data_IF_629236986253
#
_entry.id   IF_629236986253
#
_cell.length_a   1.000
_cell.length_b   1.000
_cell.length_c   1.000
_cell.angle_alpha   90.00
_cell.angle_beta   90.00
_cell.angle_gamma   90.00
#
_symmetry.space_group_name_H-M   'P 1'
#
loop_
_entity.id
_entity.type
_entity.pdbx_description
1 polymer ?
#
# COMPACT_ATOMS: atom_id res chain seq x y z
N UNK A 1 -9.74 36.19 33.37
CA UNK A 1 -9.67 37.54 33.28
C UNK A 1 -8.85 38.85 33.92
N UNK A 2 -8.67 38.39 35.47
CA UNK A 2 -7.94 39.49 36.12
C UNK A 2 -6.44 38.99 36.48
N UNK A 3 -6.82 37.74 36.70
CA UNK A 3 -5.21 36.66 36.17
C UNK A 3 -4.35 36.92 34.99
N UNK A 4 -5.09 36.93 33.89
CA UNK A 4 -3.98 36.96 32.89
C UNK A 4 -3.63 38.92 32.55
N UNK A 5 -4.48 39.79 32.85
CA UNK A 5 -4.63 41.23 33.07
C UNK A 5 -3.21 41.26 34.19
N UNK A 6 -3.14 40.63 35.41
CA UNK A 6 -2.44 41.02 36.45
C UNK A 6 -1.29 40.62 35.60
N UNK A 7 -0.83 39.40 34.70
CA UNK A 7 0.54 38.45 34.13
C UNK A 7 0.80 39.04 32.91
N UNK A 8 0.44 39.91 32.68
CA UNK A 8 0.69 41.24 31.32
C UNK A 8 1.18 42.26 31.82
N UNK A 9 0.58 42.62 32.68
CA UNK A 9 0.92 43.61 33.88
C UNK A 9 2.42 43.54 34.44
N UNK A 10 2.62 42.59 34.98
CA UNK A 10 4.25 41.86 35.68
C UNK A 10 5.05 41.95 34.60
N UNK A 11 4.57 41.50 33.39
CA UNK A 11 5.49 41.04 32.06
C UNK A 11 6.01 42.49 31.28
N UNK A 12 4.92 43.17 31.50
CA UNK A 12 5.35 44.95 31.04
C UNK A 12 5.83 45.40 32.08
N UNK A 13 6.18 45.11 33.22
CA UNK A 13 6.18 46.35 33.94
C UNK A 13 5.81 47.15 34.92
N UNK A 14 4.90 46.65 34.87
CA UNK A 14 3.66 47.69 35.59
C UNK A 14 2.59 48.59 34.64
N UNK A 15 2.62 48.13 33.36
CA UNK A 15 1.90 49.07 32.43
C UNK A 15 1.01 47.87 31.68
N UNK A 16 0.10 48.69 31.88
CA UNK A 16 -1.53 47.43 30.82
C UNK A 16 -1.71 48.54 30.33
N UNK A 17 -2.04 48.24 29.01
CA UNK A 17 -3.00 49.10 27.84
C UNK A 17 -3.40 47.70 26.96
N UNK A 18 -4.94 47.99 26.77
CA UNK A 18 -5.46 47.17 26.07
C UNK A 18 -6.70 47.87 25.62
N UNK A 19 -6.90 48.29 24.29
CA UNK A 19 -7.78 49.41 23.79
C UNK A 19 -8.81 48.68 22.05
N UNK A 20 -9.47 48.38 22.10
CA UNK A 20 -10.08 48.15 20.77
C UNK A 20 -10.70 49.50 19.45
N UNK A 21 -9.93 49.58 18.48
CA UNK A 21 -9.85 50.93 17.98
C UNK A 21 -10.48 50.16 16.42
N UNK A 22 -10.69 51.29 15.77
CA UNK A 22 -11.21 50.96 14.78
C UNK A 22 -10.09 51.24 13.50
N UNK A 23 -10.14 49.58 12.43
CA UNK A 23 -8.93 50.02 11.58
C UNK A 23 -8.71 50.96 10.64
N UNK A 24 -7.85 51.15 9.96
CA UNK A 24 -8.08 52.15 8.82
C UNK A 24 -6.56 52.06 7.91
N UNK A 25 -6.29 52.33 7.06
CA UNK A 25 -5.35 52.11 6.27
C UNK A 25 -3.99 53.49 6.41
N UNK A 26 -3.00 53.30 6.80
CA UNK A 26 -1.99 54.43 7.10
C UNK A 26 -1.60 54.87 5.63
N UNK A 27 -0.93 55.64 5.41
CA UNK A 27 -0.41 56.45 4.25
C UNK A 27 0.79 56.52 4.42
N UNK A 28 1.53 55.43 3.33
CA UNK A 28 2.78 55.28 3.58
C UNK A 28 3.90 56.42 3.53
N UNK A 29 2.96 57.05 2.16
CA UNK A 29 3.94 58.56 1.84
C UNK A 29 4.21 59.34 3.24
N UNK A 30 3.35 59.48 4.05
CA UNK A 30 3.50 59.96 4.75
C UNK A 30 4.64 59.85 5.98
N UNK A 31 4.70 58.67 5.79
CA UNK A 31 5.58 57.48 6.78
C UNK A 31 7.04 57.90 6.34
N UNK A 32 7.29 57.99 5.16
CA UNK A 32 8.33 57.94 4.58
C UNK A 32 8.87 59.02 4.68
N UNK A 33 8.23 60.19 4.60
CA UNK A 33 8.74 61.61 4.36
C UNK A 33 8.78 62.43 5.49
N UNK A 34 8.40 61.19 6.83
CA UNK A 34 9.29 61.82 8.29
C UNK A 34 10.69 61.09 8.14
N UNK A 35 11.32 60.56 7.33
CA UNK A 35 12.27 60.00 6.92
C UNK A 35 12.90 59.13 8.53
N UNK A 36 12.13 58.28 8.95
CA UNK A 36 12.02 57.26 9.94
C UNK A 36 12.54 56.21 9.49
N UNK A 37 13.62 55.79 10.19
CA UNK A 37 15.20 54.63 9.70
C UNK A 37 13.53 53.35 9.94
N UNK A 38 12.98 53.05 10.70
CA UNK A 38 11.88 52.09 10.68
C UNK A 38 10.19 52.21 10.17
N UNK A 39 10.22 52.45 9.04
CA UNK A 39 8.88 52.92 8.56
C UNK A 39 7.54 51.55 8.26
N UNK A 40 8.29 50.71 8.02
CA UNK A 40 7.04 49.45 7.55
C UNK A 40 6.38 48.73 8.76
N UNK A 41 6.46 48.87 9.80
CA UNK A 41 5.75 48.52 11.13
C UNK A 41 5.11 49.58 11.80
N UNK A 42 5.11 50.75 11.66
CA UNK A 42 4.82 52.24 12.21
C UNK A 42 3.62 52.71 12.60
N UNK A 43 2.97 52.50 13.68
CA UNK A 43 1.27 52.56 13.90
C UNK A 43 1.55 53.98 14.30
N UNK A 44 0.13 54.32 13.74
CA UNK A 44 -0.45 55.84 14.60
C UNK A 44 -1.66 55.70 15.17
N UNK A 45 -1.17 55.80 16.48
CA UNK A 45 -2.38 55.90 17.47
C UNK A 45 -3.21 56.74 18.14
N UNK A 46 -4.24 56.83 18.76
CA UNK A 46 -5.11 58.22 18.95
C UNK A 46 -4.33 59.12 20.09
N UNK A 47 -4.56 60.10 20.36
CA UNK A 47 -4.02 60.81 21.50
C UNK A 47 -4.29 60.24 23.04
N UNK A 48 -5.77 59.83 23.25
CA UNK A 48 -6.37 58.96 24.31
C UNK A 48 -4.80 58.11 24.68
N UNK A 49 -4.75 57.02 23.96
CA UNK A 49 -3.72 56.04 23.96
C UNK A 49 -1.89 56.46 24.65
N UNK A 50 -1.38 57.31 24.06
CA UNK A 50 -0.38 58.47 23.93
C UNK A 50 -0.36 58.44 25.87
N UNK A 51 -1.05 59.29 26.40
CA UNK A 51 -2.09 59.70 27.57
C UNK A 51 -2.13 59.04 28.58
N UNK A 52 -2.85 57.84 27.85
CA UNK A 52 -2.85 56.70 29.00
C UNK A 52 -1.62 56.19 29.36
N UNK A 53 -0.36 55.72 28.33
CA UNK A 53 0.98 54.99 28.23
C UNK A 53 1.87 56.01 29.03
N UNK A 54 1.59 57.37 28.82
CA UNK A 54 2.60 58.34 29.48
C UNK A 54 2.03 58.42 31.16
N UNK A 55 1.01 57.75 31.66
CA UNK A 55 0.39 58.25 32.78
C UNK A 55 1.19 57.14 33.83
N UNK A 56 1.42 55.87 32.61
CA UNK A 56 2.25 54.54 33.34
C UNK A 56 3.68 54.72 33.52
N UNK A 57 4.51 55.65 32.79
CA UNK A 57 5.59 55.82 32.82
C UNK A 57 5.97 54.90 31.59
N UNK A 58 5.25 54.08 30.59
CA UNK A 58 6.02 53.38 29.35
C UNK A 58 7.19 53.80 28.75
N UNK A 59 7.47 55.00 28.69
CA UNK A 59 8.51 55.42 27.74
C UNK A 59 9.37 54.72 28.45
N UNK A 60 9.74 54.73 30.33
CA UNK A 60 10.94 53.89 30.81
C UNK A 60 10.99 52.68 30.42
N UNK A 61 10.04 52.09 30.04
CA UNK A 61 10.25 50.65 29.58
C UNK A 61 11.21 50.39 28.61
N UNK A 62 11.63 51.45 27.61
CA UNK A 62 11.96 50.94 26.18
C UNK A 62 11.28 51.40 24.83
N UNK A 63 11.16 51.07 24.16
CA UNK A 63 10.58 50.94 22.60
C UNK A 63 8.90 50.79 23.22
N UNK A 64 8.27 51.78 22.56
CA UNK A 64 6.59 51.55 22.98
C UNK A 64 6.19 50.70 21.27
N UNK A 65 6.11 49.37 21.90
CA UNK A 65 5.59 48.37 20.83
C UNK A 65 4.43 47.61 21.68
N UNK A 66 3.52 47.06 20.33
CA UNK A 66 2.31 47.15 20.63
C UNK A 66 1.72 45.67 20.12
N UNK A 67 0.68 44.52 20.23
CA UNK A 67 0.72 43.70 19.84
C UNK A 67 -0.62 44.00 19.54
N UNK A 68 -1.07 43.90 17.57
CA UNK A 68 -2.50 44.17 17.18
C UNK A 68 -3.21 42.81 17.08
N UNK A 69 -4.19 42.40 17.11
CA UNK A 69 -5.36 41.53 17.01
C UNK A 69 -6.16 41.87 16.95
N UNK A 70 -7.07 40.32 15.89
CA UNK A 70 -8.01 40.65 15.36
C UNK A 70 -9.14 39.92 16.72
N UNK A 71 -9.80 40.97 16.44
CA UNK A 71 -11.25 40.12 17.92
C UNK A 71 -11.35 38.86 16.96
N UNK A 72 -11.86 38.04 18.52
CA UNK A 72 -12.16 36.42 18.46
C UNK A 72 -13.06 35.97 17.26
N UNK A 73 -14.23 36.98 16.96
CA UNK A 73 -15.17 36.58 16.07
C UNK A 73 -14.82 36.96 14.76
N UNK A 74 -14.09 37.73 14.28
CA UNK A 74 -12.86 37.97 13.53
C UNK A 74 -12.09 37.09 12.38
N UNK A 75 -11.18 36.52 13.75
CA UNK A 75 -10.01 35.61 13.82
C UNK A 75 -10.70 34.21 13.27
N UNK A 76 -11.55 33.61 13.58
CA UNK A 76 -12.33 32.30 12.98
C UNK A 76 -12.40 32.86 11.49
N UNK A 77 -13.07 33.23 10.90
CA UNK A 77 -13.26 33.60 9.63
C UNK A 77 -12.12 33.58 8.65
N UNK A 78 -10.85 35.11 9.38
CA UNK A 78 -9.41 35.02 8.67
C UNK A 78 -8.89 33.48 8.44
N UNK A 79 -8.85 32.45 9.34
CA UNK A 79 -7.93 30.98 9.77
C UNK A 79 -8.85 30.00 8.21
N UNK A 80 -10.09 30.75 8.01
CA UNK A 80 -10.90 29.55 7.04
C UNK A 80 -10.32 30.06 5.50
N UNK A 81 -10.09 31.43 5.44
CA UNK A 81 -9.75 31.75 4.05
C UNK A 81 -8.35 31.13 3.80
N UNK A 82 -7.63 31.27 4.59
CA UNK A 82 -6.23 30.53 4.20
C UNK A 82 -5.60 29.47 3.82
N UNK A 83 -7.20 28.48 4.00
CA UNK A 83 -7.10 26.94 3.85
C UNK A 83 -7.97 26.73 2.60
N UNK A 84 -8.41 27.73 1.55
CA UNK A 84 -9.36 27.16 0.33
C UNK A 84 -8.79 26.82 -0.77
N UNK A 85 -7.95 25.58 -0.79
CA UNK A 85 -7.84 25.08 -1.86
C UNK A 85 -7.45 23.23 -2.06
N UNK A 86 -8.82 22.97 -1.58
CA UNK A 86 -9.26 21.33 -1.75
C UNK A 86 -10.49 20.96 -1.59
N UNK A 87 -11.00 20.88 -2.67
CA UNK A 87 -12.04 19.60 -2.61
C UNK A 87 -12.45 18.64 -1.78
N UNK A 88 -13.23 17.62 -1.67
CA UNK A 88 -13.01 16.86 -0.28
C UNK A 88 -13.24 15.69 -0.76
N UNK A 89 -12.05 14.60 -0.35
CA UNK A 89 -12.46 13.50 -0.04
C UNK A 89 -13.06 13.03 0.90
N UNK A 90 -13.90 11.93 1.39
CA UNK A 90 -14.08 11.38 2.92
C UNK A 90 -13.09 10.04 2.99
N UNK A 91 -12.05 10.41 3.59
CA UNK A 91 -11.70 9.56 4.59
C UNK A 91 -11.24 9.50 6.70
N UNK A 92 -12.16 9.10 7.26
CA UNK A 92 -12.33 9.04 8.38
C UNK A 92 -10.34 8.30 9.08
N UNK A 93 -9.88 9.39 9.87
CA UNK A 93 -8.80 8.28 10.49
C UNK A 93 -8.46 9.54 11.42
N UNK A 94 -9.15 9.56 12.65
CA UNK A 94 -9.07 10.13 13.84
C UNK A 94 -7.26 9.95 13.95
N UNK A 95 -6.86 11.31 14.07
CA UNK A 95 -5.23 11.17 14.16
C UNK A 95 -5.40 13.00 14.96
N UNK A 96 -5.59 12.79 16.45
CA UNK A 96 -5.24 13.90 17.68
C UNK A 96 -4.24 14.40 16.97
N UNK A 97 -4.30 15.87 16.20
CA UNK A 97 -3.55 16.74 15.74
C UNK A 97 -3.48 17.77 16.75
N UNK A 98 -1.63 17.42 17.45
CA UNK A 98 -1.96 18.82 18.63
C UNK A 98 -2.24 20.17 17.87
N UNK A 99 -2.98 21.03 18.20
CA UNK A 99 -3.18 22.09 17.40
C UNK A 99 -1.93 23.29 17.42
N UNK A 100 -1.26 23.17 16.41
CA UNK A 100 -0.27 24.14 16.12
C UNK A 100 -1.03 25.28 16.40
N UNK A 101 -0.64 25.94 17.32
CA UNK A 101 -1.59 27.84 17.71
C UNK A 101 -1.53 28.65 16.30
N UNK A 102 -1.73 27.98 15.64
CA UNK A 102 -1.68 29.56 14.56
C UNK A 102 -1.80 30.55 14.95
N UNK A 103 -1.03 31.83 15.25
CA UNK A 103 -0.97 33.15 15.21
C UNK A 103 -1.68 33.84 14.01
N UNK A 104 -2.59 33.25 13.50
CA UNK A 104 -3.78 34.06 12.53
C UNK A 104 -4.35 35.25 13.09
N UNK A 105 -4.32 36.21 12.89
CA UNK A 105 -5.30 37.49 13.26
C UNK A 105 -4.09 38.12 14.22
N UNK A 106 -2.83 37.50 14.77
CA UNK A 106 -1.75 38.54 15.84
C UNK A 106 -1.01 39.15 14.61
N UNK A 107 -0.29 40.10 15.33
CA UNK A 107 1.10 40.44 14.83
C UNK A 107 1.27 41.69 15.75
N UNK A 108 2.76 41.89 15.45
CA UNK A 108 3.45 43.17 16.61
C UNK A 108 3.66 44.40 15.67
N UNK A 109 3.57 45.80 16.23
CA UNK A 109 4.35 46.54 15.54
C UNK A 109 4.69 47.86 16.77
N UNK A 110 5.45 48.52 15.97
CA UNK A 110 5.93 49.87 16.86
C UNK A 110 4.48 51.20 16.40
N UNK A 111 5.15 51.94 17.54
CA UNK A 111 4.14 53.42 17.03
C UNK A 111 5.02 54.69 16.62
N UNK A 112 4.53 55.34 15.45
CA UNK A 112 4.94 56.32 14.95
C UNK A 112 4.94 57.25 15.92
N UNK A 113 3.25 57.43 16.23
CA UNK A 113 2.83 59.21 16.70
C UNK A 113 1.52 58.56 17.47
N UNK A 114 1.07 59.90 17.89
CA UNK A 114 -0.18 59.68 18.69
C UNK A 114 -1.37 60.80 18.26
N UNK A 115 -1.01 60.87 17.10
CA UNK A 115 -1.74 61.59 16.33
C UNK A 115 -3.57 61.16 15.32
N UNK A 116 -3.26 59.67 15.71
CA UNK A 116 -5.02 59.13 14.63
C UNK A 116 -6.28 60.02 15.48
N UNK A 117 -7.16 59.85 14.58
CA UNK A 117 -8.33 60.75 15.47
C UNK A 117 -8.99 59.05 16.75
N UNK A 118 -9.99 60.05 17.22
CA UNK A 118 -10.06 59.29 18.36
C UNK A 118 -10.83 58.07 18.14
N UNK A 119 -10.40 57.25 18.88
CA UNK A 119 -11.38 55.72 18.73
C UNK A 119 -10.70 54.68 16.98
N UNK A 120 -9.63 55.38 16.47
CA UNK A 120 -9.25 54.79 15.69
C UNK A 120 -7.81 54.39 15.17
N UNK A 121 -6.96 53.54 14.56
CA UNK A 121 -5.89 53.44 14.39
C UNK A 121 -5.38 53.12 12.67
N UNK A 122 -4.38 53.47 12.54
CA UNK A 122 -3.87 53.62 11.34
C UNK A 122 -2.55 52.52 11.32
N UNK A 123 -2.97 51.73 10.41
CA UNK A 123 -2.49 50.15 10.29
C UNK A 123 -1.77 50.09 9.06
N UNK A 124 0.08 50.31 8.81
CA UNK A 124 0.34 50.00 7.37
C UNK A 124 0.42 48.72 6.95
N UNK A 125 0.55 49.04 5.93
CA UNK A 125 0.38 47.68 4.33
C UNK A 125 1.01 46.73 5.27
N UNK A 126 2.19 45.88 5.95
CA UNK A 126 2.87 45.03 6.54
C UNK A 126 2.32 44.66 7.38
N UNK A 127 1.63 45.78 8.10
CA UNK A 127 0.51 44.80 9.44
C UNK A 127 -0.85 44.69 8.92
N UNK A 128 -1.41 45.03 7.77
CA UNK A 128 -2.62 44.40 7.18
C UNK A 128 -2.55 43.33 6.50
N UNK A 129 -0.70 42.98 6.05
CA UNK A 129 -1.16 41.77 5.08
C UNK A 129 -1.17 40.82 5.81
N UNK A 130 -0.20 41.38 7.44
CA UNK A 130 0.00 40.26 8.04
C UNK A 130 -1.53 39.71 9.26
N UNK A 131 -2.71 40.88 9.07
CA UNK A 131 -3.80 40.56 10.06
C UNK A 131 -4.32 39.83 8.72
N UNK A 132 -4.26 40.07 7.68
CA UNK A 132 -5.83 39.60 6.89
C UNK A 132 -5.39 38.81 6.04
N UNK A 133 -4.15 38.37 5.82
CA UNK A 133 -3.79 37.41 5.08
C UNK A 133 -3.79 37.57 3.37
N UNK A 134 -3.66 39.19 3.10
CA UNK A 134 -3.55 39.53 1.69
C UNK A 134 -2.79 40.94 1.78
N UNK A 135 -1.79 40.92 0.56
CA UNK A 135 -1.30 42.14 0.12
C UNK A 135 -2.33 43.47 -0.35
N UNK A 136 -3.43 42.94 -1.36
CA UNK A 136 -4.53 43.59 -1.49
C UNK A 136 -5.63 43.82 -0.38
N UNK A 137 -5.38 43.30 1.06
CA UNK A 137 -6.61 43.14 1.76
C UNK A 137 -6.44 45.30 2.46
N UNK A 138 -7.87 45.56 2.54
CA UNK A 138 -8.29 46.70 2.70
C UNK A 138 -8.25 46.50 4.21
N UNK A 139 -7.77 46.93 5.63
CA UNK A 139 -8.24 47.37 6.74
C UNK A 139 -9.71 47.06 7.39
N UNK A 140 -10.10 46.25 7.87
CA UNK A 140 -11.76 46.43 8.14
C UNK A 140 -12.31 46.17 9.32
N UNK A 141 -13.09 46.61 10.18
CA UNK A 141 -13.79 46.17 11.37
C UNK A 141 -12.75 46.98 12.28
N UNK A 142 -12.72 46.33 13.87
CA UNK A 142 -12.13 46.64 14.80
C UNK A 142 -11.02 45.71 15.15
N UNK A 143 -9.88 46.18 15.44
CA UNK A 143 -8.65 45.90 16.14
C UNK A 143 -8.51 45.67 17.59
N UNK A 144 -7.72 45.01 18.23
CA UNK A 144 -7.41 44.88 19.70
C UNK A 144 -5.87 44.97 19.53
N UNK A 145 -5.63 46.49 19.84
CA UNK A 145 -4.46 47.05 20.26
C UNK A 145 -3.95 46.54 21.76
N UNK A 146 -2.68 46.22 21.99
CA UNK A 146 -2.17 46.02 23.62
C UNK A 146 -0.84 46.67 23.55
N UNK A 147 -0.23 47.06 24.97
CA UNK A 147 1.18 46.86 24.79
C UNK A 147 1.89 45.85 24.97
N UNK A 148 2.80 45.83 24.53
CA UNK A 148 3.61 44.27 24.98
C UNK A 148 4.88 44.57 25.07
N UNK A 149 5.47 44.12 25.99
CA UNK A 149 7.52 44.22 26.23
C UNK A 149 7.98 43.62 25.32
N UNK A 150 8.94 43.05 24.13
CA UNK A 150 9.33 42.21 23.82
C UNK A 150 10.50 42.01 24.09
N UNK A 151 10.99 40.92 23.62
CA UNK A 151 12.68 40.71 23.96
C UNK A 151 13.48 40.85 22.47
N UNK A 152 14.90 40.85 22.75
CA UNK A 152 15.34 40.65 21.64
C UNK A 152 15.57 39.51 20.23
N UNK A 153 14.98 39.80 19.28
CA UNK A 153 15.26 38.58 18.81
C UNK A 153 16.47 38.04 18.38
N UNK A 154 16.90 37.09 17.94
CA UNK A 154 18.04 36.41 18.03
C UNK A 154 18.47 35.17 16.63
N UNK A 155 17.13 34.97 16.48
CA UNK A 155 17.49 34.18 14.90
C UNK A 155 15.80 34.12 14.77
N UNK A 156 15.76 34.18 13.33
CA UNK A 156 14.28 34.23 12.44
C UNK A 156 14.46 33.39 11.11
N UNK A 157 13.58 32.15 10.93
CA UNK A 157 13.33 31.53 9.55
C UNK A 157 12.26 32.35 8.77
N UNK A 158 12.92 32.04 7.93
CA UNK A 158 11.73 33.31 6.50
C UNK A 158 11.57 32.15 5.37
N UNK A 159 10.60 31.90 5.15
CA UNK A 159 9.75 31.00 4.21
C UNK A 159 9.43 31.97 2.82
N UNK A 160 9.78 32.37 1.91
CA UNK A 160 9.20 32.80 0.64
C UNK A 160 8.29 32.11 0.06
N UNK A 161 6.94 32.74 -0.31
CA UNK A 161 5.80 32.30 -0.91
C UNK A 161 6.56 31.48 -2.53
N UNK A 162 7.10 32.44 -3.13
CA UNK A 162 7.21 32.01 -4.75
C UNK A 162 8.64 31.29 -5.38
N UNK A 163 8.89 30.66 -6.18
CA UNK A 163 9.96 30.25 -6.23
C UNK A 163 11.14 31.02 -6.75
N UNK A 164 12.32 30.82 -6.90
CA UNK A 164 13.19 31.68 -7.67
C UNK A 164 13.74 32.70 -6.70
N UNK A 165 13.10 32.43 -5.39
CA UNK A 165 13.69 33.94 -4.65
C UNK A 165 15.43 33.95 -4.40
N UNK A 166 16.13 32.69 -4.31
CA UNK A 166 17.37 32.49 -4.01
C UNK A 166 17.84 32.83 -5.45
N UNK A 167 17.31 33.06 -6.69
CA UNK A 167 17.88 32.75 -8.20
C UNK A 167 17.97 34.25 -8.32
N UNK A 168 16.66 34.88 -8.23
CA UNK A 168 16.13 36.22 -7.80
C UNK A 168 17.39 37.12 -7.53
N UNK A 169 17.85 36.92 -6.59
CA UNK A 169 18.72 37.63 -4.99
C UNK A 169 20.51 37.43 -5.34
N UNK A 170 20.79 36.23 -5.85
CA UNK A 170 21.76 35.90 -5.94
C UNK A 170 22.43 35.87 -4.85
N UNK A 171 24.09 36.75 -5.02
CA UNK A 171 24.77 37.20 -3.83
C UNK A 171 24.32 38.26 -3.22
N UNK A 172 23.68 38.61 -3.46
CA UNK A 172 22.94 40.11 -2.84
C UNK A 172 21.71 40.07 -1.81
N UNK A 173 21.37 38.41 -1.46
CA UNK A 173 20.49 37.91 -0.64
C UNK A 173 20.79 38.75 1.05
N UNK A 174 21.61 38.51 1.36
CA UNK A 174 21.86 38.89 2.68
C UNK A 174 21.64 40.43 2.86
N UNK A 175 22.48 41.04 1.66
CA UNK A 175 22.14 42.74 2.18
C UNK A 175 20.74 43.50 1.93
N UNK A 176 20.46 42.69 1.28
CA UNK A 176 18.67 42.89 1.04
C UNK A 176 17.48 42.64 1.88
N UNK A 177 18.39 41.24 2.73
CA UNK A 177 17.35 40.96 3.42
C UNK A 177 17.74 42.05 4.62
N UNK A 178 18.41 41.96 4.96
CA UNK A 178 19.21 43.06 6.32
C UNK A 178 18.56 44.23 5.97
N UNK A 179 18.80 44.96 5.16
CA UNK A 179 18.30 45.96 4.64
C UNK A 179 15.99 46.11 4.79
N UNK A 180 15.86 45.36 4.41
CA UNK A 180 14.55 44.79 4.20
C UNK A 180 14.13 44.78 6.54
N UNK A 181 15.14 44.47 6.62
CA UNK A 181 14.55 43.71 8.31
C UNK A 181 15.06 44.65 8.98
N UNK A 182 16.01 46.27 8.71
CA UNK A 182 15.69 47.27 9.24
C UNK A 182 15.31 48.10 9.10
N UNK A 183 14.02 47.95 8.09
CA UNK A 183 12.30 48.42 8.25
C UNK A 183 11.62 48.37 8.90
N UNK A 184 12.06 47.43 9.50
CA UNK A 184 10.90 46.64 11.01
C UNK A 184 11.47 47.08 12.19
N UNK A 185 10.64 47.22 13.27
CA UNK A 185 10.85 47.09 14.85
C UNK A 185 10.20 45.86 15.47
N UNK A 186 9.44 45.19 14.96
CA UNK A 186 8.84 43.77 15.20
C UNK A 186 9.14 42.85 14.35
N UNK A 187 9.29 41.33 14.42
CA UNK A 187 8.48 40.65 13.97
C UNK A 187 7.74 39.33 14.82
N UNK A 188 6.98 38.86 14.12
CA UNK A 188 6.10 37.52 14.88
C UNK A 188 5.76 36.29 13.74
N UNK A 189 5.70 35.18 14.51
CA UNK A 189 5.77 34.13 13.83
C UNK A 189 4.43 34.25 13.13
N UNK A 190 4.46 34.01 11.78
CA UNK A 190 3.41 34.09 10.71
C UNK A 190 3.10 35.42 9.93
N UNK A 191 3.82 36.33 10.60
CA UNK A 191 4.08 37.74 9.66
C UNK A 191 4.86 37.39 8.45
N UNK A 192 4.26 38.33 7.64
CA UNK A 192 4.45 38.76 6.38
C UNK A 192 6.04 39.56 5.99
N UNK A 193 6.59 39.74 5.57
CA UNK A 193 8.17 40.63 4.99
C UNK A 193 8.17 40.35 3.56
N UNK A 194 7.70 41.92 3.00
CA UNK A 194 7.95 41.58 1.38
C UNK A 194 9.40 42.70 1.50
N UNK A 195 10.13 41.43 0.78
CA UNK A 195 11.37 41.78 0.01
C UNK A 195 11.01 42.35 -1.53
N UNK A 196 11.74 43.59 -1.77
CA UNK A 196 11.59 44.19 -2.94
C UNK A 196 12.89 44.21 -3.47
N UNK A 197 13.17 43.57 -4.72
CA UNK A 197 13.94 43.22 -5.94
C UNK A 197 13.86 42.99 -6.93
N UNK A 198 14.58 43.76 -8.32
CA UNK A 198 14.54 43.89 -9.27
C UNK A 198 13.18 44.34 -9.36
N UNK A 199 12.48 45.24 -9.04
CA UNK A 199 10.83 45.63 -9.27
C UNK A 199 9.97 44.64 -9.11
N UNK A 200 10.01 43.99 -8.22
CA UNK A 200 9.30 42.27 -7.92
C UNK A 200 9.19 42.46 -6.45
N UNK A 201 8.08 42.57 -6.04
CA UNK A 201 7.68 41.67 -4.50
C UNK A 201 8.02 40.00 -4.02
N UNK A 202 9.04 39.86 -3.53
CA UNK A 202 8.93 38.88 -3.31
C UNK A 202 8.63 38.50 -1.64
N UNK A 203 7.18 38.21 -1.25
CA UNK A 203 6.84 37.72 0.25
C UNK A 203 7.57 36.65 0.52
N UNK A 204 7.57 36.85 2.03
CA UNK A 204 8.50 36.01 2.49
C UNK A 204 7.63 35.87 4.28
N UNK A 205 7.10 34.63 4.19
CA UNK A 205 6.85 34.62 5.73
C UNK A 205 7.43 33.56 6.86
N UNK A 206 6.99 34.56 8.31
CA UNK A 206 8.18 34.18 9.16
C UNK A 206 7.33 32.54 9.86
N UNK A 207 8.00 31.90 9.84
CA UNK A 207 8.06 30.30 10.14
C UNK A 207 8.46 30.38 11.64
N UNK A 208 9.16 30.96 11.96
CA UNK A 208 10.10 30.50 13.44
C UNK A 208 10.72 32.00 13.68
N UNK A 209 10.62 32.17 15.44
CA UNK A 209 11.19 33.38 15.74
C UNK A 209 12.09 32.53 17.22
N UNK A 210 13.18 33.28 17.57
CA UNK A 210 13.28 32.82 19.07
C UNK A 210 14.13 34.15 19.82
N UNK A 211 13.92 33.87 21.25
CA UNK A 211 13.45 33.14 22.08
C UNK A 211 12.25 32.88 21.63
N UNK A 212 11.35 33.68 21.14
CA UNK A 212 10.02 34.11 21.53
C UNK A 212 8.94 34.19 20.16
N UNK A 213 7.90 33.67 20.03
CA UNK A 213 7.19 33.77 18.69
C UNK A 213 6.85 35.30 18.39
N UNK A 214 7.08 36.57 19.24
CA UNK A 214 7.02 37.73 18.98
C UNK A 214 8.26 38.18 19.35
N UNK A 215 9.09 38.60 18.52
CA UNK A 215 10.59 39.58 18.93
C UNK A 215 10.41 40.71 18.27
N UNK A 216 11.28 41.92 19.55
CA UNK A 216 12.21 43.08 18.54
C UNK A 216 13.08 42.64 17.71
N UNK A 217 13.57 43.53 16.54
CA UNK A 217 14.50 43.63 16.22
C UNK A 217 15.24 45.11 16.08
N UNK A 218 14.85 45.99 16.63
CA UNK A 218 15.37 46.85 16.83
C UNK A 218 16.93 46.88 17.73
N UNK A 219 18.21 47.37 16.68
CA UNK A 219 19.40 47.57 16.92
C UNK A 219 19.78 45.94 17.37
N UNK A 220 19.55 45.41 16.66
CA UNK A 220 19.94 44.14 16.55
C UNK A 220 20.21 42.94 16.06
N UNK A 221 21.02 42.57 15.65
CA UNK A 221 22.11 41.60 14.38
C UNK A 221 21.18 40.25 14.89
N UNK A 222 20.21 39.72 14.06
CA UNK A 222 19.46 38.86 13.64
C UNK A 222 19.81 37.51 13.03
N UNK A 223 20.30 36.85 13.20
CA UNK A 223 20.56 35.33 12.36
C UNK A 223 18.95 35.03 11.64
N UNK A 224 19.52 35.51 10.07
CA UNK A 224 18.37 35.09 9.77
C UNK A 224 18.36 33.67 8.55
N UNK A 225 17.49 33.04 8.35
CA UNK A 225 17.74 31.44 7.53
C UNK A 225 16.43 31.63 6.77
N UNK A 226 16.77 31.45 5.66
CA UNK A 226 15.83 31.31 4.10
C UNK A 226 15.58 30.05 3.70
N UNK A 227 14.20 29.74 4.23
CA UNK A 227 13.94 28.00 3.54
C UNK A 227 13.93 27.98 2.04
N UNK A 228 13.16 26.82 1.34
CA UNK A 228 12.71 26.43 0.35
C UNK A 228 11.41 27.41 0.15
N UNK A 229 11.00 27.91 -1.00
CA UNK A 229 9.80 28.73 -0.91
C UNK A 229 8.42 27.51 -0.72
N UNK A 230 7.62 27.97 -0.31
CA UNK A 230 5.72 27.13 -0.23
C UNK A 230 5.83 26.22 -1.43
N UNK A 231 5.43 27.20 -2.92
CA UNK A 231 5.45 26.53 -4.16
C UNK A 231 6.30 25.48 -4.10
N UNK A 232 7.60 25.50 -3.37
CA UNK A 232 9.28 24.34 -4.13
C UNK A 232 7.94 23.00 -3.08
N UNK A 233 8.07 23.32 -1.91
CA UNK A 233 8.03 22.45 -0.69
C UNK A 233 5.73 21.39 -1.41
N UNK A 234 5.90 22.41 -1.81
CA UNK A 234 4.03 22.14 -2.34
C UNK A 234 4.32 21.13 -3.69
N UNK A 235 5.70 21.42 -4.14
CA UNK A 235 6.08 20.77 -6.00
C UNK A 235 5.82 19.58 -4.85
N UNK A 236 7.38 19.28 -4.40
CA UNK A 236 8.49 18.21 -3.98
C UNK A 236 6.76 17.71 -3.43
N UNK A 237 6.33 17.41 -2.61
CA UNK A 237 4.87 16.97 -1.93
C UNK A 237 3.92 16.61 -2.71
N UNK A 238 3.57 16.83 -3.76
CA UNK A 238 2.68 16.54 -4.54
C UNK A 238 4.14 15.37 -6.03
N UNK A 239 4.69 15.91 -5.77
CA UNK A 239 5.63 14.53 -6.49
C UNK A 239 5.92 13.18 -6.01
N UNK A 240 6.17 13.63 -4.26
CA UNK A 240 6.38 12.30 -3.61
C UNK A 240 4.96 11.39 -3.47
N UNK A 241 4.14 11.96 -3.57
CA UNK A 241 2.78 11.40 -3.20
C UNK A 241 2.33 10.56 -4.64
N UNK A 242 2.70 11.23 -5.82
CA UNK A 242 2.72 10.68 -7.21
C UNK A 242 3.72 9.83 -7.41
N UNK A 243 5.30 10.03 -6.50
CA UNK A 243 5.66 8.51 -6.91
C UNK A 243 5.08 7.37 -5.88
N UNK A 244 4.87 7.67 -4.44
CA UNK A 244 4.16 6.72 -3.65
C UNK A 244 3.27 6.17 -4.51
N UNK A 245 2.22 6.65 -5.13
CA UNK A 245 0.88 5.87 -5.71
C UNK A 245 1.25 5.31 -6.74
N UNK A 246 2.56 5.70 -7.77
CA UNK A 246 3.37 4.81 -8.84
C UNK A 246 3.59 3.81 -8.10
N UNK A 247 4.39 3.33 -7.29
CA UNK A 247 5.11 2.53 -6.66
C UNK A 247 4.02 0.99 -6.07
N UNK A 248 2.91 2.15 -5.59
CA UNK A 248 1.85 1.16 -4.82
C UNK A 248 1.21 0.39 -6.37
N UNK A 249 1.09 0.87 -7.04
CA UNK A 249 0.59 0.51 -8.30
C UNK A 249 1.17 -0.51 -8.96
N UNK A 250 2.45 -0.37 -8.77
CA UNK A 250 3.41 -1.53 -9.26
C UNK A 250 3.65 -2.72 -8.33
N UNK A 251 3.68 -2.44 -6.92
CA UNK A 251 3.23 -3.42 -6.03
C UNK A 251 2.08 -4.48 -6.20
N UNK A 252 1.29 -3.76 -6.55
CA UNK A 252 -0.46 -4.33 -6.66
C UNK A 252 -0.28 -5.14 -7.70
N UNK A 253 0.25 -4.62 -8.87
CA UNK A 253 0.49 -5.47 -10.21
C UNK A 253 1.34 -7.08 -10.03
N UNK A 254 2.82 -6.24 -9.25
CA UNK A 254 3.77 -7.50 -8.91
C UNK A 254 2.92 -8.41 -8.05
N UNK A 255 2.34 -8.05 -7.16
CA UNK A 255 1.52 -9.39 -6.31
C UNK A 255 -0.05 -9.96 -6.31
N UNK A 256 -0.53 -9.14 -8.02
CA UNK A 256 -1.26 -9.83 -8.63
C UNK A 256 -0.78 -11.07 -9.57
N UNK A 257 0.29 -10.84 -10.44
CA UNK A 257 0.94 -11.81 -11.35
C UNK A 257 1.29 -12.94 -10.11
N UNK A 258 1.96 -12.42 -8.88
CA UNK A 258 2.63 -13.53 -8.14
C UNK A 258 1.94 -14.79 -7.47
N UNK A 259 0.67 -14.05 -7.30
CA UNK A 259 -0.75 -14.69 -6.87
C UNK A 259 -1.46 -15.23 -8.03
N UNK A 260 -1.33 -14.99 -9.09
CA UNK A 260 -1.92 -15.67 -10.32
C UNK A 260 -1.04 -17.05 -10.52
N UNK A 261 0.14 -16.79 -10.70
CA UNK A 261 1.50 -17.80 -10.73
C UNK A 261 1.27 -18.86 -9.35
N UNK A 262 0.83 -18.48 -8.66
CA UNK A 262 0.92 -19.31 -7.53
C UNK A 262 -0.20 -20.37 -7.38
N UNK A 263 -1.14 -19.50 -7.62
CA UNK A 263 -2.72 -20.25 -7.98
C UNK A 263 -2.38 -21.45 -8.76
N UNK A 264 -2.13 -21.28 -10.03
CA UNK A 264 -1.82 -22.10 -11.31
C UNK A 264 -0.89 -23.01 -11.33
N UNK A 265 0.00 -22.50 -10.63
CA UNK A 265 0.93 -23.52 -9.41
C UNK A 265 0.86 -24.74 -8.78
N UNK A 266 -0.50 -24.36 -7.77
CA UNK A 266 -1.30 -24.81 -6.47
C UNK A 266 -2.40 -26.02 -7.31
N UNK A 267 -3.57 -25.50 -8.57
CA UNK A 267 -3.53 -26.28 -9.39
C UNK A 267 -3.39 -27.02 -10.04
N UNK A 268 -2.27 -27.24 -10.53
CA UNK A 268 -0.84 -28.03 -11.39
C UNK A 268 -0.77 -29.30 -10.12
N UNK A 269 0.14 -28.49 -9.33
CA UNK A 269 0.72 -29.49 -8.28
C UNK A 269 -0.55 -30.50 -7.56
N UNK A 270 -2.13 -29.86 -7.71
CA UNK A 270 -2.94 -30.39 -7.42
C UNK A 270 -4.02 -31.56 -7.99
N UNK A 271 -3.87 -31.06 -9.66
CA UNK A 271 -4.21 -32.50 -10.46
C UNK A 271 -3.13 -33.27 -10.42
N UNK A 272 -1.82 -33.30 -10.52
CA UNK A 272 -0.63 -34.00 -10.14
C UNK A 272 -0.90 -35.14 -9.17
N UNK A 273 -1.01 -34.49 -7.99
CA UNK A 273 -1.72 -35.29 -6.86
C UNK A 273 -2.72 -36.06 -7.18
N UNK A 274 -3.67 -35.49 -7.13
CA UNK A 274 -4.79 -36.68 -7.67
C UNK A 274 -4.60 -37.18 -8.60
N UNK A 275 -4.04 -37.45 -9.73
CA UNK A 275 -3.57 -38.59 -11.12
C UNK A 275 -2.67 -39.86 -10.13
N UNK A 276 -1.49 -39.05 -8.97
CA UNK A 276 -0.89 -40.10 -8.62
C UNK A 276 -1.47 -40.77 -7.69
N UNK A 277 -2.61 -40.32 -6.71
CA UNK A 277 -3.15 -40.84 -5.78
C UNK A 277 -4.50 -41.77 -6.69
N UNK A 278 -4.57 -41.61 -7.69
CA UNK A 278 -5.88 -42.44 -8.17
C UNK A 278 -4.68 -43.60 -9.01
N UNK A 279 -4.03 -43.31 -9.49
CA UNK A 279 -2.65 -44.51 -9.89
C UNK A 279 -2.31 -45.62 -8.66
N UNK A 280 -1.95 -44.83 -7.32
CA UNK A 280 -1.97 -46.07 -6.14
C UNK A 280 -3.30 -46.36 -5.65
N UNK A 281 -4.59 -45.98 -5.82
CA UNK A 281 -5.89 -46.70 -5.69
C UNK A 281 -6.20 -47.12 -6.72
N UNK A 282 -5.70 -47.36 -7.49
CA UNK A 282 -5.62 -48.53 -9.09
C UNK A 282 -4.86 -49.87 -8.72
N UNK A 283 -3.47 -49.33 -8.36
CA UNK A 283 -2.43 -50.66 -7.80
C UNK A 283 -3.37 -51.36 -6.55
N UNK A 284 -3.56 -49.92 -5.44
CA UNK A 284 -3.87 -50.93 -4.68
C UNK A 284 -4.91 -51.94 -5.12
N UNK A 285 -5.64 -51.82 -5.77
CA UNK A 285 -7.28 -52.24 -6.50
C UNK A 285 -7.04 -53.42 -7.10
N UNK A 286 -5.75 -53.30 -7.56
CA UNK A 286 -5.24 -54.01 -8.78
C UNK A 286 -4.69 -55.57 -7.91
N UNK A 287 -3.91 -55.05 -6.94
CA UNK A 287 -3.40 -55.70 -5.75
C UNK A 287 -4.45 -56.67 -4.79
N UNK A 288 -5.60 -55.82 -4.44
CA UNK A 288 -6.56 -56.73 -3.49
C UNK A 288 -7.22 -57.79 -4.36
N UNK A 289 -7.32 -57.35 -5.82
CA UNK A 289 -8.13 -58.24 -6.93
C UNK A 289 -7.46 -59.88 -6.56
N UNK A 290 -6.01 -59.24 -7.69
CA UNK A 290 -5.34 -60.57 -7.15
C UNK A 290 -5.27 -61.70 -5.86
N UNK A 291 -5.26 -60.82 -4.57
CA UNK A 291 -5.11 -61.34 -3.09
C UNK A 291 -6.58 -62.14 -3.31
N UNK A 292 -7.63 -61.64 -3.58
CA UNK A 292 -9.44 -61.95 -3.52
C UNK A 292 -9.47 -63.56 -4.34
N UNK A 293 -8.37 -63.33 -6.07
CA UNK A 293 -8.92 -63.94 -6.75
C UNK A 293 -7.62 -65.23 -6.13
N UNK A 294 -6.62 -65.16 -5.42
CA UNK A 294 -5.86 -66.27 -5.53
C UNK A 294 -6.74 -66.72 -4.04
N UNK A 295 -7.31 -66.41 -3.23
CA UNK A 295 -7.77 -66.88 -1.78
C UNK A 295 -9.03 -67.45 -1.97
N UNK A 296 -9.98 -67.14 -3.21
CA UNK A 296 -10.80 -67.83 -3.68
C UNK A 296 -11.25 -69.43 -4.34
N UNK A 297 -9.67 -69.18 -4.49
CA UNK A 297 -9.33 -70.67 -5.40
C UNK A 297 -9.46 -71.96 -4.44
N UNK A 298 -9.72 -73.27 -4.82
CA UNK A 298 -10.08 -74.07 -4.30
C UNK A 298 -8.61 -75.03 -3.72
N UNK A 299 -8.82 -75.64 -2.48
CA UNK A 299 -6.98 -76.30 -2.21
C UNK A 299 -6.77 -76.85 -3.35
N UNK A 300 -5.66 -76.87 -3.71
CA UNK A 300 -4.69 -77.80 -4.39
C UNK A 300 -4.67 -79.48 -4.40
N UNK A 301 -5.30 -79.95 -5.05
CA UNK A 301 -5.11 -81.35 -4.90
C UNK A 301 -3.95 -81.97 -4.62
N UNK A 302 -3.92 -82.92 -3.41
CA UNK A 302 -2.69 -83.75 -3.32
C UNK A 302 -1.87 -84.59 -4.32
N UNK A 303 -0.62 -85.02 -4.71
CA UNK A 303 -0.62 -85.67 -5.60
C UNK A 303 -1.09 -86.93 -5.41
N UNK A 304 -1.25 -87.92 -6.27
CA UNK A 304 -1.24 -89.41 -5.72
C UNK A 304 -0.86 -90.29 -4.83
N UNK A 305 -1.20 -89.77 -3.97
CA UNK A 305 -0.19 -90.86 -2.77
C UNK A 305 -0.65 -91.87 -2.24
N UNK A 306 -0.05 -93.31 -2.75
CA UNK A 306 -0.57 -94.37 -2.98
C UNK A 306 -1.10 -94.68 -1.36
N UNK A 307 -1.65 -93.57 -0.95
CA UNK A 307 -2.49 -94.41 0.62
C UNK A 307 -3.35 -93.44 1.40
N UNK A 308 -4.41 -93.12 0.34
CA UNK A 308 -5.74 -92.13 1.27
C UNK A 308 -7.05 -93.25 0.42
N UNK A 309 -8.17 -93.75 1.29
CA UNK A 309 -8.71 -94.02 0.51
C UNK A 309 -9.78 -93.44 0.79
N UNK A 310 -10.11 -92.64 -0.25
CA UNK A 310 -11.21 -91.79 -0.65
C UNK A 310 -11.52 -92.05 -2.43
N UNK A 311 -12.52 -91.23 -2.89
CA UNK A 311 -13.10 -91.68 -4.03
C UNK A 311 -12.12 -91.09 -5.27
N UNK A 312 -11.17 -91.52 -5.94
CA UNK A 312 -10.40 -91.15 -6.59
C UNK A 312 -10.85 -90.25 -7.92
N UNK A 313 -10.05 -88.96 -7.04
CA UNK A 313 -10.64 -87.39 -7.81
C UNK A 313 -9.67 -87.83 -8.90
N UNK A 314 -9.95 -87.43 -10.14
CA UNK A 314 -9.18 -87.68 -11.59
C UNK A 314 -8.54 -85.84 -10.91
N UNK A 315 -6.91 -86.30 -11.03
CA UNK A 315 -6.31 -84.64 -10.84
C UNK A 315 -5.19 -84.31 -12.06
N UNK A 316 -5.18 -83.27 -12.76
CA UNK A 316 -5.34 -82.50 -14.33
C UNK A 316 -4.13 -81.69 -14.01
N UNK A 317 -2.92 -82.00 -14.34
CA UNK A 317 -1.90 -80.96 -13.66
C UNK A 317 -1.87 -79.57 -14.79
N UNK A 318 -1.83 -78.78 -14.61
CA UNK A 318 -1.97 -77.31 -15.79
C UNK A 318 -0.54 -76.29 -15.67
N UNK A 319 0.29 -76.44 -16.59
CA UNK A 319 1.14 -75.48 -16.59
C UNK A 319 0.78 -74.54 -17.64
N UNK A 320 0.78 -73.06 -17.10
CA UNK A 320 0.39 -71.83 -17.89
C UNK A 320 1.73 -71.57 -18.15
N UNK A 321 2.23 -70.82 -19.65
CA UNK A 321 3.12 -69.94 -19.94
C UNK A 321 2.63 -68.47 -20.06
N UNK A 322 3.26 -67.49 -19.47
CA UNK A 322 3.08 -66.16 -19.37
C UNK A 322 3.36 -65.64 -20.43
N UNK A 323 2.79 -64.39 -20.86
CA UNK A 323 3.62 -63.58 -21.64
C UNK A 323 4.86 -62.96 -21.37
N UNK A 324 5.17 -62.75 -20.29
CA UNK A 324 6.12 -61.73 -19.58
C UNK A 324 7.46 -63.23 -19.57
N UNK A 325 7.15 -64.25 -20.04
CA UNK A 325 8.08 -65.52 -20.07
C UNK A 325 7.56 -66.73 -18.75
N UNK A 326 7.40 -66.02 -17.93
CA UNK A 326 7.27 -66.90 -16.04
C UNK A 326 6.19 -68.02 -16.55
N UNK A 327 5.81 -68.93 -15.85
CA UNK A 327 5.64 -70.20 -15.97
C UNK A 327 4.62 -70.42 -14.63
N UNK A 328 4.06 -70.56 -14.88
CA UNK A 328 2.86 -70.74 -13.27
C UNK A 328 2.51 -72.10 -13.42
N UNK A 329 2.49 -72.68 -12.41
CA UNK A 329 2.10 -74.45 -12.54
C UNK A 329 0.94 -74.73 -11.55
N UNK A 330 -0.23 -75.23 -11.72
CA UNK A 330 -1.11 -75.79 -10.81
C UNK A 330 -1.83 -77.14 -10.54
N UNK A 331 -2.10 -77.77 -10.33
CA UNK A 331 -3.00 -78.84 -10.22
C UNK A 331 -4.54 -78.61 -10.13
N UNK A 332 -5.66 -79.20 -10.22
CA UNK A 332 -6.70 -79.15 -10.57
C UNK A 332 -7.67 -80.15 -10.42
N UNK A 333 -8.87 -80.30 -9.76
CA UNK A 333 -9.84 -81.62 -9.91
C UNK A 333 -10.72 -81.79 -10.89
N UNK A 334 -10.98 -82.49 -11.88
CA UNK A 334 -11.33 -82.60 -12.90
C UNK A 334 -12.85 -82.25 -13.37
N UNK A 335 -13.57 -81.94 -11.77
CA UNK A 335 -14.74 -81.26 -11.75
C UNK A 335 -14.27 -79.70 -11.63
N UNK A 336 -13.99 -79.67 -11.26
CA UNK A 336 -13.31 -77.75 -11.23
C UNK A 336 -13.32 -76.98 -12.51
N UNK A 337 -14.41 -75.79 -12.00
CA UNK A 337 -14.89 -75.10 -13.08
C UNK A 337 -13.31 -74.26 -13.90
N UNK A 338 -13.37 -74.55 -15.93
CA UNK A 338 -12.67 -73.68 -16.38
C UNK A 338 -12.60 -72.21 -15.60
N UNK A 339 -13.67 -71.58 -15.44
CA UNK A 339 -13.68 -69.94 -14.73
C UNK A 339 -12.35 -70.00 -13.63
N UNK A 340 -11.83 -70.76 -13.18
CA UNK A 340 -11.21 -70.87 -11.51
C UNK A 340 -9.18 -71.48 -12.49
N UNK A 341 -9.57 -71.81 -13.74
CA UNK A 341 -8.21 -71.65 -14.52
C UNK A 341 -7.82 -70.47 -14.96
N UNK A 342 -8.81 -69.48 -15.06
CA UNK A 342 -8.27 -68.19 -15.56
C UNK A 342 -8.31 -67.29 -14.45
N UNK A 343 -8.84 -67.59 -13.24
CA UNK A 343 -8.78 -67.12 -12.00
C UNK A 343 -7.38 -67.39 -11.21
N UNK A 344 -6.95 -68.09 -11.49
CA UNK A 344 -6.06 -68.71 -11.26
C UNK A 344 -4.63 -68.14 -11.95
N UNK A 345 -4.76 -67.84 -13.14
CA UNK A 345 -3.85 -66.92 -14.14
C UNK A 345 -3.76 -65.41 -13.67
N UNK A 346 -5.09 -65.33 -13.43
CA UNK A 346 -5.01 -63.56 -13.41
C UNK A 346 -4.69 -63.19 -11.73
N UNK A 347 -4.54 -64.03 -10.80
CA UNK A 347 -4.19 -63.81 -9.24
C UNK A 347 -2.71 -63.91 -9.39
N UNK A 348 -1.95 -65.00 -10.46
CA UNK A 348 -0.72 -64.67 -10.80
C UNK A 348 -0.46 -62.90 -11.58
N UNK A 349 -0.99 -62.45 -11.74
CA UNK A 349 -0.75 -60.97 -12.47
C UNK A 349 -1.08 -61.51 -13.96
N UNK A 350 -1.25 -62.61 -14.83
CA UNK A 350 -1.57 -62.70 -15.99
C UNK A 350 -0.36 -61.68 -16.83
N UNK A 351 0.67 -61.62 -16.43
CA UNK A 351 1.61 -61.38 -17.23
C UNK A 351 1.24 -59.76 -17.50
N UNK A 352 0.27 -59.35 -16.70
CA UNK A 352 0.31 -57.51 -17.15
C UNK A 352 -1.14 -57.93 -17.97
N UNK A 353 -1.70 -58.86 -18.12
CA UNK A 353 -2.72 -58.82 -18.70
C UNK A 353 -4.02 -58.62 -18.09
N UNK A 354 -5.46 -57.91 -18.38
CA UNK A 354 -6.33 -58.22 -17.66
C UNK A 354 -7.34 -59.45 -18.01
N UNK A 355 -8.48 -59.66 -17.33
CA UNK A 355 -9.22 -60.49 -17.40
C UNK A 355 -10.55 -60.60 -18.70
N UNK A 356 -10.18 -61.08 -19.32
CA UNK A 356 -11.12 -60.92 -20.96
C UNK A 356 -10.02 -60.49 -22.00
N UNK A 357 -9.04 -60.30 -21.65
CA UNK A 357 -7.86 -59.63 -23.16
C UNK A 357 -6.90 -60.84 -23.53
N UNK A 358 -6.96 -61.56 -23.10
CA UNK A 358 -6.19 -63.43 -23.15
C UNK A 358 -7.39 -64.15 -23.59
N UNK A 359 -7.17 -65.42 -24.04
CA UNK A 359 -7.68 -66.50 -24.33
C UNK A 359 -6.57 -68.14 -23.47
N UNK A 360 -6.86 -68.88 -23.58
CA UNK A 360 -6.15 -70.35 -23.34
C UNK A 360 -5.87 -71.15 -24.24
N UNK A 361 -4.42 -71.08 -24.75
CA UNK A 361 -4.81 -72.10 -25.55
C UNK A 361 -3.78 -73.71 -25.11
N UNK A 362 -4.28 -74.94 -25.78
CA UNK A 362 -3.34 -75.84 -25.35
C UNK A 362 -2.24 -76.00 -26.36
N UNK A 363 -1.14 -76.55 -25.81
CA UNK A 363 -0.06 -76.65 -26.99
C UNK A 363 -0.47 -77.83 -28.02
N UNK A 364 -0.68 -79.15 -27.31
CA UNK A 364 -1.14 -80.44 -28.01
C UNK A 364 -2.09 -81.40 -27.40
N UNK A 365 -2.79 -81.72 -28.59
CA UNK A 365 -3.71 -80.71 -29.39
C UNK A 365 -4.23 -79.79 -29.13
N UNK A 366 -4.27 -78.82 -30.06
CA UNK A 366 -4.00 -77.81 -30.01
C UNK A 366 -5.61 -76.86 -29.48
N UNK A 367 -6.35 -76.39 -28.42
CA UNK A 367 -7.77 -76.25 -28.40
C UNK A 367 -7.55 -75.09 -27.63
N UNK A 368 -8.42 -74.05 -28.22
CA UNK A 368 -8.85 -72.71 -28.06
C UNK A 368 -9.92 -72.42 -27.17
N UNK A 369 -9.29 -72.22 -25.33
CA UNK A 369 -10.60 -71.68 -24.44
C UNK A 369 -10.64 -70.58 -24.32
N UNK A 370 -11.79 -69.28 -24.74
CA UNK A 370 -12.08 -68.14 -25.09
C UNK A 370 -12.36 -67.84 -23.42
N UNK A 371 -12.54 -66.41 -22.45
CA UNK A 371 -13.64 -66.04 -21.77
C UNK A 371 -14.95 -66.56 -21.53
N UNK A 372 -15.48 -66.52 -22.81
CA UNK A 372 -16.52 -67.17 -23.09
C UNK A 372 -16.89 -68.36 -22.43
N UNK A 373 -16.02 -69.37 -22.58
CA UNK A 373 -16.06 -70.78 -21.94
C UNK A 373 -15.69 -70.44 -20.50
N UNK A 374 -15.04 -69.58 -19.73
CA UNK A 374 -15.43 -69.05 -18.19
C UNK A 374 -16.87 -68.88 -18.10
N UNK A 375 -17.58 -68.49 -18.51
CA UNK A 375 -19.02 -68.23 -18.31
C UNK A 375 -20.21 -69.16 -18.62
N UNK A 376 -19.75 -69.98 -19.38
CA UNK A 376 -20.86 -70.85 -19.32
C UNK A 376 -20.69 -72.35 -18.68
N UNK A 377 -20.17 -72.29 -17.52
CA UNK A 377 -20.25 -73.00 -16.31
C UNK A 377 -19.28 -74.64 -16.42
N UNK A 378 -18.56 -74.81 -18.03
CA UNK A 378 -17.86 -75.94 -17.96
C UNK A 378 -16.62 -76.23 -16.70
N UNK A 379 -16.34 -77.37 -17.34
CA UNK A 379 -15.84 -78.45 -16.43
C UNK A 379 -14.45 -78.39 -17.01
N UNK A 380 -13.63 -78.73 -16.27
CA UNK A 380 -12.14 -79.74 -16.93
C UNK A 380 -12.43 -80.81 -17.33
N UNK A 381 -13.03 -81.57 -17.28
CA UNK A 381 -13.82 -83.50 -18.10
C UNK A 381 -14.48 -82.81 -19.11
N UNK A 382 -15.70 -81.73 -19.18
CA UNK A 382 -16.09 -81.60 -20.56
C UNK A 382 -15.13 -81.04 -21.19
N UNK A 383 -14.19 -80.36 -20.89
CA UNK A 383 -13.08 -80.10 -21.86
C UNK A 383 -12.27 -80.91 -22.00
N UNK A 384 -12.60 -82.23 -21.56
CA UNK A 384 -11.43 -83.63 -22.05
C UNK A 384 -10.22 -83.53 -22.19
N UNK A 385 -9.49 -83.04 -21.23
CA UNK A 385 -8.28 -82.53 -21.14
C UNK A 385 -7.54 -84.09 -19.91
N UNK A 386 -6.20 -83.85 -20.36
CA UNK A 386 -5.53 -85.21 -20.19
C UNK A 386 -4.68 -84.69 -18.72
N UNK A 387 -4.45 -85.63 -18.17
CA UNK A 387 -3.75 -85.89 -16.67
C UNK A 387 -2.55 -84.40 -16.44
N UNK A 388 -2.10 -84.26 -17.83
CA UNK A 388 -0.97 -83.10 -17.49
C UNK A 388 -1.04 -82.19 -19.02
N UNK A 389 -1.64 -80.68 -18.83
CA UNK A 389 -1.91 -79.65 -19.90
C UNK A 389 -0.87 -78.46 -19.64
N UNK A 390 -0.50 -78.43 -21.15
CA UNK A 390 0.17 -76.93 -21.27
C UNK A 390 -0.51 -75.99 -21.69
N UNK A 391 -0.70 -74.92 -21.24
CA UNK A 391 -1.89 -73.38 -21.61
C UNK A 391 -0.73 -72.44 -21.94
N UNK A 392 -0.90 -71.99 -22.97
CA UNK A 392 -0.58 -70.73 -23.12
C UNK A 392 -1.37 -69.68 -23.77
N UNK A 393 -0.93 -68.01 -23.25
CA UNK A 393 -2.13 -67.48 -23.09
C UNK A 393 -1.78 -66.74 -24.61
N UNK A 394 -2.83 -66.19 -25.10
CA UNK A 394 -3.20 -65.97 -26.62
C UNK A 394 -4.05 -64.59 -26.28
N UNK A 395 -3.31 -63.40 -27.23
CA UNK A 395 -4.24 -61.74 -26.97
C UNK A 395 -5.45 -62.28 -27.60
N UNK A 396 -6.47 -62.06 -27.13
CA UNK A 396 -8.00 -61.42 -27.87
C UNK A 396 -7.52 -60.77 -28.72
N UNK A 397 -7.38 -60.80 -30.13
CA UNK A 397 -7.20 -60.14 -30.68
C UNK A 397 -8.86 -58.99 -30.80
N UNK A 398 -9.01 -58.03 -30.48
CA UNK A 398 -10.25 -56.71 -30.72
C UNK A 398 -10.39 -56.87 -32.18
N UNK A 399 -11.65 -56.95 -32.81
CA UNK A 399 -11.58 -57.51 -34.12
C UNK A 399 -11.43 -55.56 -34.93
N UNK A 400 -10.52 -55.36 -35.22
CA UNK A 400 -10.14 -54.13 -36.03
C UNK A 400 -11.55 -53.42 -36.32
N UNK A 401 -12.03 -52.89 -35.94
CA UNK A 401 -13.01 -51.63 -36.70
C UNK A 401 -13.09 -50.63 -36.32
N UNK A 402 -12.34 -49.28 -36.01
CA UNK A 402 -12.17 -48.12 -36.51
C UNK A 402 -10.92 -47.33 -36.50
N UNK A 403 -10.19 -47.84 -37.80
CA UNK A 403 -8.96 -47.22 -38.15
C UNK A 403 -9.91 -45.89 -38.70
N UNK A 404 -9.76 -44.70 -38.10
CA UNK A 404 -9.72 -43.44 -39.28
C UNK A 404 -8.52 -43.04 -39.30
N UNK A 405 -7.78 -42.58 -40.24
CA UNK A 405 -6.91 -42.43 -40.63
C UNK A 405 -6.32 -41.00 -40.73
N UNK A 406 -6.22 -40.28 -39.59
CA UNK A 406 -5.18 -39.10 -39.42
C UNK A 406 -4.66 -38.29 -40.73
N UNK A 407 -5.36 -37.38 -41.79
CA UNK A 407 -4.77 -36.88 -42.60
C UNK A 407 -4.64 -35.46 -41.88
N UNK A 408 -3.44 -35.12 -42.43
CA UNK A 408 -3.05 -33.83 -42.58
C UNK A 408 -3.69 -32.46 -42.40
N UNK A 409 -3.34 -31.53 -41.89
CA UNK A 409 -2.92 -29.83 -42.38
C UNK A 409 -1.94 -29.38 -41.58
N UNK A 410 -0.95 -29.21 -41.99
CA UNK A 410 0.06 -28.24 -41.57
C UNK A 410 0.46 -26.84 -42.33
N UNK A 411 -0.28 -25.79 -41.64
CA UNK A 411 -0.10 -24.59 -42.41
C UNK A 411 1.10 -23.89 -41.93
N UNK A 412 1.93 -23.91 -42.34
CA UNK A 412 3.24 -23.32 -42.05
C UNK A 412 4.12 -22.79 -43.22
N UNK A 413 3.60 -21.71 -43.43
CA UNK A 413 4.00 -20.07 -44.89
C UNK A 413 3.60 -18.82 -44.42
N UNK A 414 4.13 -18.54 -44.00
CA UNK A 414 5.57 -17.66 -44.21
C UNK A 414 5.16 -16.18 -45.02
N UNK A 415 5.58 -15.33 -44.10
CA UNK A 415 5.74 -13.81 -44.61
C UNK A 415 7.20 -13.63 -45.61
N UNK A 416 6.32 -13.11 -46.50
CA UNK A 416 6.91 -11.89 -47.48
C UNK A 416 6.51 -11.33 -48.20
N UNK A 417 6.90 -10.05 -48.30
CA UNK A 417 6.36 -9.02 -49.47
C UNK A 417 4.81 -8.11 -49.26
N UNK A 418 5.12 -7.06 -48.76
CA UNK A 418 4.86 -6.07 -49.64
C UNK A 418 5.15 -5.16 -48.48
#
# INVERSE_FOLDING_TARGET
VLEAEFEEREHNKGVFLRVELQALPADESVVQAKGVKRSKDKLILPPSVGSALLAQDASKNGALLFQVALPAAAAATAATAAGSGQAPAPFTSTTTATASNSAAGRTHAGVLEFTAPEGTVLLPRKVVHSLYGSLDAQPSGTVIVSYRRLEKGTYVRLQPMSHGFHEALGEGLRETLEEELLGHSTLSEGDWVTVVHGGRDWPLRVQELQPSNAVSVIDVDIAADVVPSLEAEEYLRRWEEEQRRQQERLAQLAAERLAREAAEAAERAAREAAEAAAAEAAATAAAAARERLAAALPPEPEAPSSSSSGPAIAVTTCAFSLPDGTRITRRFAAGTQVQTLFDFVDSRGAGGWHRGSYQLVTRMPRRVIGPEAAGAGLTLRDLGLGNSEAFLLEALAVPAAAAAPMEVDGAAKGMATA
#
